data_IF_502446570685
#
_entry.id   IF_502446570685
#
_cell.length_a   1.000
_cell.length_b   1.000
_cell.length_c   1.000
_cell.angle_alpha   90.00
_cell.angle_beta   90.00
_cell.angle_gamma   90.00
#
_symmetry.space_group_name_H-M   'P 1'
#
loop_
_entity.id
_entity.type
_entity.pdbx_description
1 polymer ?
#
# COMPACT_ATOMS: atom_id res chain seq x y z
N UNK A 1 23.95 64.71 -25.59
CA UNK A 1 24.21 63.48 -25.29
C UNK A 1 23.05 62.89 -24.29
N UNK A 2 21.88 62.13 -25.32
CA UNK A 2 21.14 61.82 -24.34
C UNK A 2 20.92 60.00 -24.02
N UNK A 3 20.82 59.61 -22.21
CA UNK A 3 20.98 58.63 -22.06
C UNK A 3 19.28 58.11 -22.12
N UNK A 4 18.99 57.50 -22.98
CA UNK A 4 17.50 56.08 -22.60
C UNK A 4 18.06 55.31 -22.09
N UNK A 5 17.08 55.42 -20.41
CA UNK A 5 17.22 54.35 -20.04
C UNK A 5 15.98 53.30 -19.77
N UNK A 6 15.99 51.93 -19.95
CA UNK A 6 14.93 50.95 -20.78
C UNK A 6 14.60 50.34 -19.50
N UNK A 7 13.62 50.12 -18.92
CA UNK A 7 12.96 49.14 -17.70
C UNK A 7 12.62 48.00 -18.25
N UNK A 8 13.25 47.14 -17.88
CA UNK A 8 12.60 45.67 -18.16
C UNK A 8 11.68 45.36 -17.14
N UNK A 9 10.34 44.96 -17.30
CA UNK A 9 9.55 44.76 -16.05
C UNK A 9 9.67 43.06 -16.44
N UNK A 10 10.15 42.31 -14.85
CA UNK A 10 9.97 41.30 -15.25
C UNK A 10 8.76 40.82 -14.76
N UNK A 11 7.83 39.72 -15.83
CA UNK A 11 6.56 39.50 -15.52
C UNK A 11 6.76 38.22 -14.98
N UNK A 12 6.40 38.03 -13.52
CA UNK A 12 6.50 36.59 -12.60
C UNK A 12 5.72 35.95 -13.12
N UNK A 13 5.41 35.06 -14.10
CA UNK A 13 4.66 34.08 -14.11
C UNK A 13 4.18 32.95 -13.13
N UNK A 14 3.60 33.08 -12.06
CA UNK A 14 3.36 32.08 -11.25
C UNK A 14 2.29 31.10 -11.83
N UNK A 15 3.29 29.83 -11.98
CA UNK A 15 2.75 28.69 -12.47
C UNK A 15 1.50 28.29 -11.50
N UNK A 16 0.61 28.02 -11.43
CA UNK A 16 -0.65 27.84 -10.39
C UNK A 16 -0.65 26.28 -11.01
N UNK A 17 0.29 25.49 -9.92
CA UNK A 17 0.43 24.02 -10.07
C UNK A 17 -1.33 23.45 -10.07
N UNK A 18 -1.38 22.95 -11.02
CA UNK A 18 -3.48 21.99 -10.93
C UNK A 18 -2.77 21.78 -9.42
N UNK A 19 -4.11 21.40 -9.12
CA UNK A 19 -4.32 20.37 -7.74
C UNK A 19 -4.62 19.31 -8.27
N UNK A 20 -3.45 18.13 -7.75
CA UNK A 20 -3.50 16.86 -8.54
C UNK A 20 -4.90 16.31 -7.62
N UNK A 21 -5.80 15.45 -8.55
CA UNK A 21 -7.76 15.69 -8.42
C UNK A 21 -7.26 14.14 -7.51
N UNK A 22 -8.06 14.52 -6.29
CA UNK A 22 -7.80 13.50 -5.30
C UNK A 22 -8.56 12.29 -5.85
N UNK A 23 -7.58 11.50 -4.99
CA UNK A 23 -7.39 9.62 -5.96
C UNK A 23 -8.96 9.39 -5.36
N UNK A 24 -9.72 9.58 -4.46
CA UNK A 24 -11.05 8.87 -3.53
C UNK A 24 -11.93 9.91 -5.13
N UNK A 25 -12.16 10.99 -5.97
CA UNK A 25 -13.10 11.70 -6.47
C UNK A 25 -14.20 10.24 -7.33
N UNK A 26 -14.70 10.81 -6.78
CA UNK A 26 -16.56 9.37 -7.48
C UNK A 26 -16.18 8.13 -6.69
N UNK A 27 -15.46 8.11 -5.87
CA UNK A 27 -15.39 7.03 -5.47
C UNK A 27 -16.52 6.97 -3.99
N UNK A 28 -17.44 5.84 -3.64
CA UNK A 28 -17.98 5.22 -2.44
C UNK A 28 -17.40 4.74 -1.47
N UNK A 29 -17.29 4.64 -0.38
CA UNK A 29 -16.47 4.21 0.96
C UNK A 29 -17.72 2.91 1.15
N UNK A 30 -17.07 1.63 1.48
CA UNK A 30 -17.86 0.46 1.84
C UNK A 30 -17.81 0.45 3.18
N UNK A 31 -19.12 -0.34 3.61
CA UNK A 31 -18.97 -0.02 5.41
C UNK A 31 -17.93 -0.98 6.02
N UNK A 32 -16.98 -0.95 6.61
CA UNK A 32 -15.93 -1.74 7.44
C UNK A 32 -16.76 -2.21 8.72
N UNK A 33 -17.15 -3.71 9.15
CA UNK A 33 -16.56 -3.87 10.93
C UNK A 33 -15.54 -4.84 11.17
N UNK A 34 -15.44 -5.49 12.35
CA UNK A 34 -14.55 -5.92 12.67
C UNK A 34 -14.37 -7.59 12.04
N UNK A 35 -15.19 -7.66 11.66
CA UNK A 35 -15.55 -9.38 10.48
C UNK A 35 -14.55 -9.03 9.38
N UNK A 36 -14.03 -8.00 8.94
CA UNK A 36 -13.86 -7.64 7.79
C UNK A 36 -12.44 -7.73 7.80
N UNK A 37 -11.70 -7.62 8.77
CA UNK A 37 -10.13 -7.44 8.76
C UNK A 37 -9.87 -8.79 9.32
N UNK A 38 -9.57 -10.20 8.36
CA UNK A 38 -9.10 -10.98 8.78
C UNK A 38 -7.70 -11.41 9.03
N UNK A 39 -7.18 -11.40 10.32
CA UNK A 39 -5.84 -11.92 10.56
C UNK A 39 -5.30 -13.07 10.51
N UNK A 40 -3.77 -12.75 9.89
CA UNK A 40 -2.94 -13.60 9.81
C UNK A 40 -1.90 -13.75 10.48
N UNK A 41 -1.33 -14.44 11.13
CA UNK A 41 -0.02 -14.57 11.74
C UNK A 41 1.07 -15.93 12.03
N UNK A 42 2.20 -16.08 12.39
CA UNK A 42 2.83 -17.15 12.31
C UNK A 42 2.12 -18.09 13.21
N UNK A 43 1.92 -19.53 12.60
CA UNK A 43 0.62 -20.07 13.22
C UNK A 43 1.50 -21.06 14.79
N UNK A 44 2.42 -20.98 14.78
CA UNK A 44 3.21 -21.30 16.54
C UNK A 44 2.92 -20.55 17.12
N UNK A 45 2.75 -19.37 17.14
CA UNK A 45 2.43 -18.04 18.19
C UNK A 45 1.24 -17.61 18.32
N UNK A 46 1.14 -17.01 19.65
CA UNK A 46 -0.31 -16.23 19.81
C UNK A 46 -0.11 -14.82 18.94
N UNK A 47 -1.09 -14.95 18.52
CA UNK A 47 -1.40 -13.21 17.79
C UNK A 47 -1.04 -12.12 18.08
N UNK A 48 -1.35 -12.34 19.67
CA UNK A 48 -0.78 -10.99 20.43
C UNK A 48 1.27 -10.08 20.63
N UNK A 49 1.46 -11.68 20.23
CA UNK A 49 3.49 -11.61 19.91
C UNK A 49 3.44 -11.00 18.44
N UNK A 50 2.82 -10.96 17.81
CA UNK A 50 2.64 -10.75 16.92
C UNK A 50 1.89 -9.29 15.82
N UNK A 51 0.69 -9.15 16.69
CA UNK A 51 -0.16 -8.01 16.40
C UNK A 51 -0.95 -7.25 18.00
N UNK A 52 -0.78 -6.00 17.25
CA UNK A 52 -1.69 -5.05 18.52
C UNK A 52 -2.38 -4.12 17.70
N UNK A 53 -3.63 -3.58 18.23
CA UNK A 53 -4.45 -3.07 18.14
C UNK A 53 -5.02 -1.85 19.23
N UNK A 54 -5.25 -0.79 19.14
CA UNK A 54 -5.09 0.38 20.50
C UNK A 54 -6.58 0.86 20.07
N UNK A 55 -7.39 0.51 18.95
CA UNK A 55 -8.61 1.41 18.75
C UNK A 55 -8.18 2.39 17.48
N UNK A 56 -7.14 2.38 17.18
CA UNK A 56 -6.64 3.69 15.75
C UNK A 56 -5.54 3.14 15.44
N UNK A 57 -4.45 2.37 15.59
CA UNK A 57 -3.23 1.92 15.12
C UNK A 57 -3.28 0.76 15.34
N UNK A 58 -3.00 -0.39 13.89
CA UNK A 58 -2.70 -1.66 13.58
C UNK A 58 -1.10 -1.52 13.85
N UNK A 59 -0.54 -2.79 14.39
CA UNK A 59 0.79 -2.89 14.65
C UNK A 59 0.64 -4.49 14.04
N UNK A 60 1.41 -4.36 13.09
CA UNK A 60 1.93 -6.27 13.03
C UNK A 60 3.07 -6.20 12.35
N UNK A 61 4.34 -7.30 13.34
CA UNK A 61 5.19 -7.66 12.78
C UNK A 61 5.48 -8.99 12.74
N UNK A 62 6.84 -9.53 12.16
CA UNK A 62 7.55 -10.43 12.61
C UNK A 62 8.68 -10.81 12.03
N UNK A 63 9.67 -11.29 12.30
CA UNK A 63 10.89 -11.69 12.80
C UNK A 63 10.95 -12.67 11.51
N UNK A 64 12.00 -12.82 11.31
CA UNK A 64 12.75 -13.65 9.78
C UNK A 64 13.18 -15.41 10.00
N UNK A 65 12.78 -15.72 11.29
CA UNK A 65 12.64 -16.89 11.48
C UNK A 65 11.33 -17.41 12.35
N UNK A 66 10.38 -16.92 11.94
CA UNK A 66 8.65 -16.58 12.52
C UNK A 66 8.36 -17.98 11.36
N UNK A 67 7.72 -18.88 11.57
CA UNK A 67 7.04 -19.38 10.96
C UNK A 67 5.89 -19.25 9.93
N UNK A 68 5.05 -19.97 8.78
CA UNK A 68 4.39 -19.23 7.74
C UNK A 68 2.90 -19.14 8.84
N UNK A 69 1.70 -18.31 8.08
CA UNK A 69 0.60 -18.58 8.58
C UNK A 69 -0.17 -19.69 8.68
N UNK A 70 0.25 -21.14 7.84
CA UNK A 70 -0.33 -22.44 7.88
C UNK A 70 0.96 -23.05 8.43
N UNK A 71 0.58 -24.16 8.86
CA UNK A 71 1.51 -25.63 9.30
C UNK A 71 1.78 -26.03 8.01
N UNK A 72 2.82 -26.44 7.53
CA UNK A 72 3.31 -26.96 6.29
C UNK A 72 2.90 -25.76 5.34
N UNK A 73 2.62 -25.27 5.30
CA UNK A 73 3.18 -24.29 4.05
C UNK A 73 4.74 -23.86 3.83
N UNK A 74 4.75 -23.91 2.30
CA UNK A 74 5.75 -23.54 2.20
C UNK A 74 6.28 -22.11 2.19
N UNK A 75 5.36 -21.68 2.43
CA UNK A 75 5.22 -19.41 2.26
C UNK A 75 6.15 -18.55 3.26
N UNK A 76 6.49 -17.82 2.94
CA UNK A 76 7.59 -16.71 4.37
C UNK A 76 6.27 -16.76 5.33
N UNK A 77 6.83 -16.24 6.88
CA UNK A 77 5.82 -15.71 7.43
C UNK A 77 5.54 -14.75 7.31
N UNK A 78 3.99 -14.48 7.73
CA UNK A 78 3.50 -13.01 7.91
C UNK A 78 2.92 -12.67 9.05
N UNK A 79 2.43 -11.79 9.30
CA UNK A 79 1.48 -11.07 9.66
C UNK A 79 0.60 -10.12 9.63
N UNK A 80 -0.66 -10.57 8.71
CA UNK A 80 -0.97 -9.57 7.85
C UNK A 80 -2.82 -9.64 7.50
N UNK A 81 -3.49 -8.79 7.62
CA UNK A 81 -4.45 -8.70 7.47
C UNK A 81 -5.56 -8.68 5.73
N UNK A 82 -6.20 -10.25 5.78
CA UNK A 82 -6.93 -10.05 4.30
C UNK A 82 -8.09 -9.43 4.41
N UNK A 83 -8.38 -8.43 3.85
CA UNK A 83 -9.51 -7.54 3.83
C UNK A 83 -10.98 -8.57 2.87
N UNK A 84 -11.75 -8.55 4.14
CA UNK A 84 -12.80 -9.90 3.60
C UNK A 84 -14.43 -9.43 3.11
N UNK A 85 -15.15 -9.91 2.68
CA UNK A 85 -16.61 -9.60 2.71
C UNK A 85 -16.70 -8.37 1.28
N UNK A 86 -15.68 -8.23 0.75
CA UNK A 86 -15.87 -7.51 -0.76
C UNK A 86 -14.80 -7.50 -1.20
N UNK A 87 -14.46 -9.14 -1.70
CA UNK A 87 -13.80 -9.87 -2.53
C UNK A 87 -14.61 -9.36 -4.20
N UNK A 88 -13.69 -9.41 -5.11
CA UNK A 88 -14.25 -8.37 -6.11
C UNK A 88 -13.77 -8.86 -7.59
N UNK A 89 -14.66 -8.72 -8.38
CA UNK A 89 -14.13 -9.49 -9.93
C UNK A 89 -14.67 -8.61 -11.01
N UNK A 90 -14.95 -7.45 -10.86
CA UNK A 90 -15.25 -6.31 -11.69
C UNK A 90 -15.29 -4.83 -11.07
N UNK A 91 -15.57 -4.09 -11.54
CA UNK A 91 -15.75 -2.32 -11.45
C UNK A 91 -14.24 -1.21 -10.96
N UNK A 92 -14.52 -0.83 -10.20
CA UNK A 92 -13.06 -0.14 -9.56
C UNK A 92 -12.82 -0.17 -8.21
N UNK A 93 -12.08 -0.90 -7.81
CA UNK A 93 -11.63 -0.69 -6.72
C UNK A 93 -10.87 0.13 -5.92
N UNK A 94 -10.77 0.43 -4.82
CA UNK A 94 -9.73 0.95 -3.96
C UNK A 94 -9.39 0.76 -2.95
N UNK A 95 -8.03 0.33 -1.96
CA UNK A 95 -7.91 0.61 -1.05
C UNK A 95 -7.28 2.31 -0.48
N UNK A 96 -7.27 2.26 0.57
CA UNK A 96 -7.07 3.62 1.57
C UNK A 96 -6.55 3.14 2.84
N UNK A 97 -5.11 3.95 2.94
CA UNK A 97 -4.73 3.59 4.83
C UNK A 97 -3.94 4.48 4.81
N UNK A 98 -3.32 4.94 6.07
CA UNK A 98 -2.23 5.54 6.34
C UNK A 98 -1.17 5.14 6.83
N UNK A 99 0.24 4.46 6.47
CA UNK A 99 0.85 3.59 6.77
C UNK A 99 1.96 4.23 7.65
N UNK A 100 2.94 3.71 8.35
CA UNK A 100 3.92 4.10 8.84
C UNK A 100 5.01 2.80 9.04
N UNK A 101 6.31 2.77 8.79
CA UNK A 101 7.18 1.63 8.63
C UNK A 101 8.39 2.04 9.48
N UNK A 102 8.75 1.16 10.58
CA UNK A 102 9.78 1.86 11.54
C UNK A 102 11.18 1.30 10.44
N UNK A 103 11.89 2.50 10.45
CA UNK A 103 13.32 2.27 10.08
C UNK A 103 14.29 0.86 10.72
N UNK A 104 14.74 0.61 9.45
CA UNK A 104 16.10 -1.31 9.51
C UNK A 104 14.21 -1.78 9.36
N UNK A 105 13.12 -2.30 8.58
CA UNK A 105 12.27 -3.01 7.88
C UNK A 105 12.65 -3.00 6.91
N UNK A 106 13.21 -4.07 6.01
CA UNK A 106 13.30 -4.51 4.67
C UNK A 106 12.92 -5.86 4.24
N UNK A 107 13.34 -5.80 2.73
CA UNK A 107 12.53 -7.17 2.74
C UNK A 107 11.47 -7.82 2.68
N UNK A 108 10.26 -6.66 2.61
CA UNK A 108 9.14 -7.23 3.17
C UNK A 108 7.94 -6.48 2.16
N UNK A 109 7.03 -7.35 2.32
CA UNK A 109 5.78 -6.71 1.19
C UNK A 109 4.81 -5.98 2.16
N UNK A 110 4.61 -5.01 2.51
CA UNK A 110 3.38 -3.89 3.49
C UNK A 110 2.07 -4.06 3.70
N UNK A 111 1.83 -4.17 1.81
CA UNK A 111 0.17 -3.66 0.54
C UNK A 111 0.32 -5.06 -0.69
N UNK A 112 -0.85 -5.93 -0.26
CA UNK A 112 -0.80 -6.66 -1.97
C UNK A 112 -2.56 -6.18 -2.41
N UNK A 113 -2.46 -6.52 -3.60
CA UNK A 113 -3.53 -6.58 -4.31
C UNK A 113 -3.62 -8.22 -4.65
N UNK A 114 -4.15 -9.65 -3.71
CA UNK A 114 -4.03 -10.71 -4.34
C UNK A 114 -5.43 -11.44 -5.61
N UNK A 115 -4.75 -12.27 -5.48
CA UNK A 115 -5.45 -12.67 -7.12
C UNK A 115 -5.19 -12.66 -8.48
N UNK A 116 -5.56 -12.46 -9.36
CA UNK A 116 -5.23 -12.80 -11.00
C UNK A 116 -5.18 -14.27 -11.43
N UNK A 117 -4.47 -13.68 -12.17
CA UNK A 117 -3.55 -14.85 -13.57
C UNK A 117 -2.86 -15.86 -12.93
N UNK A 118 -2.33 -14.92 -11.70
CA UNK A 118 -1.42 -15.51 -10.79
C UNK A 118 -1.50 -15.16 -9.31
N UNK A 119 -0.36 -15.30 -8.40
CA UNK A 119 -1.01 -15.38 -7.29
C UNK A 119 -1.51 -13.75 -6.49
N UNK A 120 -0.81 -12.85 -7.24
CA UNK A 120 -0.62 -11.47 -6.67
C UNK A 120 -1.22 -10.60 -8.23
N UNK A 121 -1.66 -9.65 -8.40
CA UNK A 121 -2.12 -8.51 -9.09
C UNK A 121 -0.75 -7.78 -8.89
N UNK A 122 -0.40 -7.03 -7.68
CA UNK A 122 0.11 -6.34 -7.31
C UNK A 122 1.27 -6.91 -5.90
N UNK A 123 2.41 -6.19 -5.47
CA UNK A 123 2.86 -6.32 -4.21
C UNK A 123 3.23 -5.02 -3.79
N UNK A 124 3.15 -4.20 -2.25
CA UNK A 124 4.81 -3.34 -2.60
C UNK A 124 5.48 -3.67 -1.16
N UNK A 125 6.32 -4.09 -1.71
CA UNK A 125 8.09 -4.11 -0.99
C UNK A 125 8.63 -2.73 -0.26
N UNK A 126 9.11 -2.98 0.75
CA UNK A 126 9.96 -2.00 1.39
C UNK A 126 11.57 -2.88 1.23
N UNK A 127 12.42 -1.90 0.90
CA UNK A 127 13.87 -2.31 0.47
C UNK A 127 14.47 -1.14 0.73
N UNK A 128 15.52 -1.40 2.27
CA UNK A 128 15.95 -0.18 2.22
C UNK A 128 15.90 1.35 2.58
N UNK A 129 14.20 1.14 2.73
CA UNK A 129 13.86 2.41 2.81
C UNK A 129 12.84 2.78 1.75
N UNK A 130 12.83 2.64 0.92
CA UNK A 130 12.21 2.94 0.08
C UNK A 130 10.97 1.74 -0.20
N UNK A 131 9.58 2.43 -1.04
CA UNK A 131 8.48 1.17 -1.37
C UNK A 131 9.35 0.65 -2.95
N UNK A 132 8.86 -0.05 -3.27
CA UNK A 132 8.75 -0.84 -4.46
C UNK A 132 7.82 -1.41 -4.84
N UNK A 133 7.48 -1.23 -6.47
CA UNK A 133 6.04 -2.30 -6.72
C UNK A 133 7.32 -3.92 -7.37
N UNK A 134 7.02 -4.76 -6.34
CA UNK A 134 7.85 -5.48 -6.20
C UNK A 134 9.29 -5.62 -6.07
N UNK A 135 10.35 -5.94 -6.51
CA UNK A 135 11.71 -5.80 -6.44
C UNK A 135 11.91 -4.81 -8.22
N UNK A 136 10.45 -4.18 -8.98
CA UNK A 136 11.13 -4.16 -10.55
C UNK A 136 11.22 -2.53 -10.36
N UNK A 137 10.27 -1.85 -9.74
CA UNK A 137 10.23 -0.17 -9.57
C UNK A 137 10.34 0.56 -8.42
N UNK A 138 10.82 1.39 -8.20
CA UNK A 138 10.85 2.38 -7.07
C UNK A 138 9.12 3.46 -7.25
N UNK A 139 8.48 3.26 -6.22
CA UNK A 139 7.46 3.88 -6.11
C UNK A 139 7.32 5.41 -5.15
N UNK A 140 8.13 5.15 -4.17
CA UNK A 140 8.47 6.43 -3.41
C UNK A 140 9.68 5.69 -2.13
N UNK A 141 10.58 7.14 -1.74
CA UNK A 141 11.57 7.01 -1.80
C UNK A 141 11.90 7.41 0.10
N UNK A 142 12.16 7.06 0.99
CA UNK A 142 12.59 7.47 2.04
C UNK A 142 10.88 7.82 2.69
N UNK A 143 10.27 6.33 2.86
CA UNK A 143 9.14 6.05 3.44
C UNK A 143 9.43 5.87 5.17
N UNK A 144 10.56 5.78 5.83
CA UNK A 144 10.85 5.08 6.79
C UNK A 144 10.75 6.30 7.82
N UNK A 145 9.90 5.93 8.75
CA UNK A 145 9.61 7.25 10.35
C UNK A 145 9.03 7.97 10.42
N UNK A 146 7.84 7.85 8.88
CA UNK A 146 6.68 9.00 8.63
C UNK A 146 5.62 8.33 8.80
N UNK A 147 4.18 8.77 9.16
CA UNK A 147 2.86 7.97 8.01
C UNK A 147 2.66 9.03 6.49
N UNK A 148 2.84 8.08 5.56
CA UNK A 148 1.96 8.15 4.47
C UNK A 148 0.37 7.94 4.32
N UNK A 149 -0.57 8.36 3.29
CA UNK A 149 -1.58 8.31 2.78
C UNK A 149 -0.96 7.01 1.68
N UNK A 150 -1.51 5.94 1.38
CA UNK A 150 -1.45 4.74 0.39
C UNK A 150 -3.05 4.65 -0.35
N UNK A 151 -2.84 5.30 -1.48
CA UNK A 151 -4.12 4.70 -2.08
C UNK A 151 -3.52 3.24 -3.19
N UNK A 152 -4.39 2.35 -3.09
CA UNK A 152 -4.51 1.54 -4.46
C UNK A 152 -5.48 1.30 -4.69
N UNK A 153 -5.51 2.04 -6.07
CA UNK A 153 -6.68 1.41 -7.00
C UNK A 153 -6.39 0.70 -7.77
N UNK A 154 -7.40 -0.73 -8.37
CA UNK A 154 -7.63 -1.29 -9.47
C UNK A 154 -9.03 -1.44 -10.36
N UNK A 155 -8.50 -0.97 -11.11
CA UNK A 155 -10.02 -1.00 -12.55
C UNK A 155 -9.40 -2.33 -13.06
N UNK A 156 -10.76 -3.12 -12.81
CA UNK A 156 -10.63 -4.27 -13.33
C UNK A 156 -11.11 -4.00 -15.08
N UNK A 157 -11.41 -3.57 -15.61
CA UNK A 157 -12.55 -3.87 -16.75
C UNK A 157 -10.96 -2.94 -17.53
N UNK A 158 -10.54 -1.94 -17.07
CA UNK A 158 -9.18 -1.44 -17.94
C UNK A 158 -8.11 -2.22 -17.53
N UNK A 159 -8.01 -3.36 -16.89
CA UNK A 159 -6.48 -4.42 -16.38
C UNK A 159 -5.44 -3.23 -15.91
N UNK A 160 -5.90 -2.45 -14.96
CA UNK A 160 -5.02 -1.18 -14.53
C UNK A 160 -4.85 -1.24 -12.98
N UNK A 161 -3.72 -0.91 -12.22
CA UNK A 161 -3.61 -0.77 -10.89
C UNK A 161 -2.86 0.54 -11.34
N UNK A 162 -3.20 1.57 -9.79
CA UNK A 162 -2.91 2.86 -9.91
C UNK A 162 -2.42 3.24 -8.52
N UNK A 163 -1.15 3.45 -7.56
CA UNK A 163 -0.55 3.65 -6.77
C UNK A 163 -0.66 5.07 -6.24
N UNK A 164 -1.13 5.58 -5.26
CA UNK A 164 -0.89 7.12 -4.92
C UNK A 164 -0.22 6.64 -3.68
N UNK A 165 0.74 7.79 -3.03
CA UNK A 165 1.39 8.32 -2.02
C UNK A 165 1.39 9.80 -1.79
N UNK A 166 0.66 10.28 -1.17
CA UNK A 166 0.29 11.27 -0.37
C UNK A 166 -0.73 12.04 -1.45
N UNK A 167 -1.70 11.58 -1.85
CA UNK A 167 -2.43 12.14 -3.26
C UNK A 167 -2.04 12.01 -4.27
N UNK A 168 -0.67 11.84 -4.59
CA UNK A 168 0.51 11.90 -5.77
C UNK A 168 0.23 10.60 -6.36
N UNK A 169 0.31 10.32 -7.76
CA UNK A 169 0.68 9.51 -8.45
C UNK A 169 2.30 8.66 -8.35
N UNK A 170 2.38 7.52 -7.91
CA UNK A 170 3.56 6.77 -7.84
C UNK A 170 3.76 6.17 -9.04
N UNK A 171 2.87 4.96 -9.30
CA UNK A 171 2.94 3.71 -10.40
C UNK A 171 1.59 3.70 -10.76
N UNK A 172 1.89 3.71 -11.98
CA UNK A 172 0.42 2.73 -13.12
C UNK A 172 0.68 2.15 -14.02
N UNK A 173 0.55 0.59 -13.51
CA UNK A 173 1.48 -0.58 -13.79
C UNK A 173 -0.42 -1.48 -14.61
N UNK A 174 0.00 -2.53 -15.61
CA UNK A 174 -0.96 -3.35 -16.22
C UNK A 174 -1.47 -4.38 -14.82
N UNK A 175 -2.96 -4.96 -14.50
CA UNK A 175 -3.31 -5.74 -13.93
C UNK A 175 -3.05 -7.45 -14.68
N UNK A 176 -3.17 -8.30 -13.85
CA UNK A 176 -2.76 -9.32 -14.01
C UNK A 176 -3.73 -10.33 -15.10
N UNK A 177 -5.05 -9.97 -14.70
CA UNK A 177 -5.97 -10.82 -15.30
C UNK A 177 -6.95 -11.43 -13.74
N UNK A 178 -7.48 -12.42 -14.34
CA UNK A 178 -8.44 -13.16 -13.47
C UNK A 178 -9.71 -13.05 -12.42
N UNK A 179 -10.18 -13.79 -12.12
CA UNK A 179 -11.94 -13.43 -12.04
C UNK A 179 -12.05 -13.12 -10.17
N UNK A 180 -11.40 -12.91 -9.52
CA UNK A 180 -11.31 -12.65 -7.50
C UNK A 180 -9.94 -11.96 -7.49
N UNK A 181 -10.38 -10.96 -6.69
CA UNK A 181 -9.17 -9.96 -6.25
C UNK A 181 -9.86 -9.92 -4.66
N UNK A 182 -8.49 -9.02 -3.70
CA UNK A 182 -8.61 -8.51 -2.55
C UNK A 182 -7.71 -8.29 -2.08
N UNK A 183 -8.15 -7.33 -1.39
CA UNK A 183 -6.74 -6.45 -1.05
C UNK A 183 -6.17 -6.75 0.74
N UNK A 184 -5.30 -7.09 0.54
CA UNK A 184 -3.87 -7.31 1.99
C UNK A 184 -3.25 -6.50 2.53
N UNK A 185 -3.23 -5.69 3.52
CA UNK A 185 -2.15 -4.76 4.31
C UNK A 185 -1.50 -6.02 5.57
N UNK A 186 0.25 -5.23 6.34
CA UNK A 186 0.97 -5.88 7.10
C UNK A 186 2.36 -5.92 6.75
N UNK A 187 2.46 -7.40 7.18
CA UNK A 187 3.73 -7.60 6.62
C UNK A 187 3.90 -8.94 6.06
N UNK A 188 4.31 -9.23 5.08
CA UNK A 188 4.54 -10.56 4.47
C UNK A 188 6.23 -10.77 3.81
N UNK A 189 6.85 -11.13 4.53
CA UNK A 189 8.24 -11.75 4.38
C UNK A 189 8.46 -11.62 2.97
N UNK A 190 9.32 -11.47 2.40
CA UNK A 190 10.19 -11.13 1.05
C UNK A 190 11.85 -11.86 0.97
N UNK A 191 12.47 -11.89 -0.36
CA UNK A 191 13.87 -11.73 -0.17
C UNK A 191 14.96 -10.54 0.60
N UNK A 192 15.81 -11.36 1.41
CA UNK A 192 16.65 -10.43 1.83
C UNK A 192 16.00 -9.30 3.02
N UNK A 193 15.65 -10.11 4.37
CA UNK A 193 14.65 -9.49 5.23
C UNK A 193 15.62 -9.08 6.33
N UNK A 194 15.10 -7.79 6.76
CA UNK A 194 15.87 -7.65 8.26
C UNK A 194 15.16 -8.48 9.45
N UNK A 195 15.90 -8.66 10.40
CA UNK A 195 15.62 -9.39 11.55
C UNK A 195 14.14 -9.65 12.08
N UNK A 196 13.72 -8.13 12.06
CA UNK A 196 12.58 -7.48 12.28
C UNK A 196 11.76 -6.95 11.38
N UNK A 197 10.32 -7.16 10.88
CA UNK A 197 9.80 -6.39 10.03
C UNK A 197 8.86 -6.21 10.49
N UNK A 198 7.94 -4.30 10.43
CA UNK A 198 6.83 -3.70 11.37
C UNK A 198 6.39 -2.96 9.97
N UNK A 199 5.28 -3.13 10.09
CA UNK A 199 4.22 -2.06 9.59
C UNK A 199 3.32 -1.49 10.33
N UNK A 200 2.87 -0.41 10.65
CA UNK A 200 1.76 0.51 11.23
C UNK A 200 0.52 1.01 10.34
N UNK A 201 -0.46 0.58 10.76
CA UNK A 201 -1.65 1.41 9.71
C UNK A 201 -3.23 1.98 10.67
N UNK A 202 -3.19 2.84 10.56
CA UNK A 202 -4.55 3.66 10.58
C UNK A 202 -5.49 4.65 9.53
N UNK A 203 -6.72 4.22 9.85
CA UNK A 203 -7.66 5.00 8.66
C UNK A 203 -8.03 3.82 7.24
N UNK A 204 -8.07 2.95 7.68
CA UNK A 204 -8.15 1.61 6.39
C UNK A 204 -9.50 1.84 6.08
N UNK A 205 -9.70 2.28 4.96
CA UNK A 205 -11.12 2.05 3.82
C UNK A 205 -11.02 1.22 2.87
N UNK A 206 -11.88 0.40 2.58
CA UNK A 206 -12.26 0.10 0.80
C UNK A 206 -13.08 0.97 0.73
N UNK A 207 -12.83 1.38 -0.85
CA UNK A 207 -14.04 2.12 -1.37
C UNK A 207 -14.86 1.40 -3.06
N UNK A 208 -15.61 1.87 -3.44
CA UNK A 208 -15.39 1.38 -4.89
C UNK A 208 -16.32 2.21 -5.81
N UNK A 209 -16.44 1.53 -7.42
CA UNK A 209 -16.98 2.68 -8.18
C UNK A 209 -17.77 1.92 -8.98
N UNK A 210 -18.76 2.17 -8.99
CA UNK A 210 -19.89 0.67 -10.34
C UNK A 210 -19.86 1.81 -11.54
#
# INVERSE_FOLDING_TARGET
MAASSWWVVAACVVLAAAAAADPRDGFTAVSLGDGNFQLQWPYDVESSSRYSFDGTVRRLWVFSDDKPFKPQSGTNPRTEIRMTGYDYSSGVWQFEGTGYVPSGTTGVSIMQVFGGGTATTLMLHVYGGDLWYYHQQVVETNIYDRWFRLNVIHDVAASQLTVFIDGRERLRVAGKGGDSHYFKFGVYMQMNPSNRMESRWKGISILNKT
#
